data_IF_985837451177
#
_entry.id   IF_985837451177
#
_cell.length_a   1.000
_cell.length_b   1.000
_cell.length_c   1.000
_cell.angle_alpha   90.00
_cell.angle_beta   90.00
_cell.angle_gamma   90.00
#
_symmetry.space_group_name_H-M   'P 1'
#
loop_
_entity.id
_entity.type
_entity.pdbx_description
1 polymer ?
#
# COMPACT_ATOMS: atom_id res chain seq x y z
N UNK A 1 0.71 -0.89 -45.35
CA UNK A 1 1.80 -1.76 -44.20
C UNK A 1 1.93 -0.66 -43.03
N UNK A 2 2.89 0.47 -43.34
CA UNK A 2 3.19 1.00 -42.05
C UNK A 2 1.93 1.76 -40.81
N UNK A 3 0.66 2.00 -41.68
CA UNK A 3 -0.25 2.71 -40.71
C UNK A 3 -0.62 1.81 -39.47
N UNK A 4 -0.53 0.08 -39.36
CA UNK A 4 -0.85 -0.45 -38.28
C UNK A 4 0.69 -1.00 -37.37
N UNK A 5 1.77 -0.19 -37.77
CA UNK A 5 2.56 -0.52 -36.78
C UNK A 5 2.68 0.93 -35.37
N UNK A 6 2.61 1.86 -36.68
CA UNK A 6 2.31 2.91 -35.58
C UNK A 6 1.04 2.83 -34.83
N UNK A 7 -0.12 2.19 -35.16
CA UNK A 7 -1.06 2.60 -34.16
C UNK A 7 -0.69 1.78 -33.48
N UNK A 8 -0.17 0.40 -33.41
CA UNK A 8 -0.19 -0.58 -32.01
C UNK A 8 1.19 -0.12 -31.39
N UNK A 9 2.27 0.44 -32.12
CA UNK A 9 2.78 1.49 -30.94
C UNK A 9 2.31 2.70 -30.07
N UNK A 10 1.15 3.53 -30.85
CA UNK A 10 0.38 4.22 -29.39
C UNK A 10 -0.21 3.73 -28.90
N UNK A 11 -1.04 3.17 -29.43
CA UNK A 11 -1.98 1.96 -27.88
C UNK A 11 -1.01 1.56 -26.95
N UNK A 12 0.24 0.88 -27.21
CA UNK A 12 1.08 0.44 -26.03
C UNK A 12 1.58 1.18 -25.28
N UNK A 13 1.56 2.43 -25.61
CA UNK A 13 2.11 3.92 -24.89
C UNK A 13 0.69 4.63 -23.61
N UNK A 14 -0.45 4.29 -24.60
CA UNK A 14 -1.14 4.69 -24.32
C UNK A 14 -1.84 3.78 -22.63
N UNK A 15 -1.59 1.94 -22.87
CA UNK A 15 -1.67 1.21 -22.11
C UNK A 15 -0.77 1.58 -21.07
N UNK A 16 0.47 2.00 -20.67
CA UNK A 16 1.89 1.86 -20.62
C UNK A 16 1.26 3.32 -19.46
N UNK A 17 0.79 4.20 -19.82
CA UNK A 17 0.19 5.51 -19.30
C UNK A 17 -1.07 5.00 -18.14
N UNK A 18 -1.89 4.00 -18.57
CA UNK A 18 -3.11 3.74 -17.87
C UNK A 18 -2.28 2.87 -16.74
N UNK A 19 -1.53 2.12 -16.82
CA UNK A 19 -1.16 1.49 -15.23
C UNK A 19 -0.51 2.34 -15.01
N UNK A 20 0.17 3.33 -15.15
CA UNK A 20 1.02 4.19 -14.21
C UNK A 20 0.25 4.79 -13.55
N UNK A 21 -0.92 5.54 -14.08
CA UNK A 21 -1.97 5.98 -13.35
C UNK A 21 -2.89 5.19 -12.44
N UNK A 22 -3.13 3.97 -12.76
CA UNK A 22 -4.11 3.04 -12.09
C UNK A 22 -3.28 2.32 -10.91
N UNK A 23 -1.64 2.15 -10.90
CA UNK A 23 -0.74 1.98 -9.78
C UNK A 23 -0.87 3.10 -8.69
N UNK A 24 -0.60 4.40 -9.17
CA UNK A 24 -0.48 5.76 -8.31
C UNK A 24 -2.31 5.82 -7.58
N UNK A 25 -3.20 5.70 -8.27
CA UNK A 25 -4.65 5.55 -7.36
C UNK A 25 -4.55 4.57 -6.78
N UNK A 26 -4.48 3.12 -6.86
CA UNK A 26 -4.00 1.96 -5.94
C UNK A 26 -3.45 2.34 -4.99
N UNK A 27 -2.14 2.81 -5.03
CA UNK A 27 -1.23 3.36 -3.82
C UNK A 27 -2.14 4.17 -3.23
N UNK A 28 -2.68 5.29 -3.57
CA UNK A 28 -3.07 6.08 -2.83
C UNK A 28 -4.28 5.97 -1.81
N UNK A 29 -5.27 5.06 -2.37
CA UNK A 29 -6.70 4.50 -1.98
C UNK A 29 -6.00 3.26 -0.29
N UNK A 30 -4.86 2.56 -1.16
CA UNK A 30 -4.25 1.52 0.18
C UNK A 30 -3.65 2.25 1.45
N UNK A 31 -3.02 3.61 0.70
CA UNK A 31 -2.31 4.58 1.97
C UNK A 31 -3.58 5.08 2.70
N UNK A 32 -4.88 5.46 2.02
CA UNK A 32 -5.39 6.30 3.13
C UNK A 32 -6.58 5.68 3.73
N UNK A 33 -6.71 4.15 3.12
CA UNK A 33 -7.39 3.11 3.94
C UNK A 33 -6.48 2.25 4.92
N UNK A 34 -5.42 2.84 5.31
CA UNK A 34 -4.63 2.10 6.20
C UNK A 34 -3.90 0.78 5.93
N UNK A 35 -4.33 0.17 4.55
CA UNK A 35 -3.30 -1.26 4.55
C UNK A 35 -1.93 -0.91 4.10
N UNK A 36 -1.60 -0.23 4.16
CA UNK A 36 -0.14 0.44 4.38
C UNK A 36 0.26 0.30 5.32
N UNK A 37 -0.43 0.11 6.84
CA UNK A 37 0.15 -0.06 8.04
C UNK A 37 1.46 -0.41 8.54
N UNK A 38 1.38 -2.13 7.98
CA UNK A 38 2.45 -3.02 7.91
C UNK A 38 3.65 -2.08 7.21
N UNK A 39 3.38 -2.00 6.29
CA UNK A 39 4.73 -1.23 5.45
C UNK A 39 5.38 -0.17 6.09
N UNK A 40 4.47 0.65 6.47
CA UNK A 40 5.16 2.01 7.35
C UNK A 40 5.50 1.53 9.22
N UNK A 41 5.18 0.33 9.53
CA UNK A 41 5.70 -0.08 10.84
C UNK A 41 7.29 -0.59 10.71
N UNK A 42 7.21 -0.98 9.17
CA UNK A 42 8.97 -2.14 9.26
C UNK A 42 9.38 -1.37 8.38
N UNK A 43 8.65 0.03 7.88
CA UNK A 43 10.14 1.21 7.40
C UNK A 43 10.31 1.65 8.92
N UNK A 44 9.28 2.13 9.72
CA UNK A 44 9.69 2.73 11.06
C UNK A 44 10.47 1.80 12.31
N UNK A 45 10.56 0.42 11.87
CA UNK A 45 10.93 -0.44 12.81
C UNK A 45 12.57 -0.54 12.51
N UNK A 46 12.75 -0.82 10.98
CA UNK A 46 14.18 -0.44 10.64
C UNK A 46 14.59 0.79 10.42
N UNK A 47 14.56 1.44 11.18
CA UNK A 47 14.74 3.17 11.25
C UNK A 47 15.27 2.64 12.84
N UNK A 48 14.32 2.84 13.37
CA UNK A 48 14.08 2.88 15.12
C UNK A 48 14.97 1.77 15.86
N UNK A 49 14.92 0.54 15.10
CA UNK A 49 15.05 -1.07 15.93
C UNK A 49 16.09 -1.87 14.98
N UNK A 50 17.21 -1.37 14.95
CA UNK A 50 18.21 -1.64 13.97
C UNK A 50 19.04 -3.18 14.63
N UNK A 51 18.44 -4.31 14.15
CA UNK A 51 19.18 -5.70 15.03
C UNK A 51 17.84 -6.89 15.42
N UNK A 52 16.87 -6.15 15.33
CA UNK A 52 15.43 -6.77 15.86
C UNK A 52 14.92 -6.92 14.79
N UNK A 53 14.36 -8.04 14.64
CA UNK A 53 13.35 -8.84 13.69
C UNK A 53 11.73 -8.25 13.67
N UNK A 54 11.22 -7.43 12.73
CA UNK A 54 9.94 -6.87 12.85
C UNK A 54 9.05 -7.75 13.61
N UNK A 55 7.66 -7.78 13.77
CA UNK A 55 6.52 -8.74 13.78
C UNK A 55 6.49 -9.30 12.40
N UNK A 56 5.95 -10.55 12.38
CA UNK A 56 4.92 -10.88 10.67
C UNK A 56 3.87 -9.69 10.85
N UNK A 57 3.57 -9.77 9.33
CA UNK A 57 2.24 -9.01 8.66
C UNK A 57 1.14 -9.30 9.83
N UNK A 58 1.07 -10.80 9.85
CA UNK A 58 -0.09 -11.39 10.96
C UNK A 58 -0.40 -11.48 12.15
N UNK A 59 1.13 -11.12 12.75
CA UNK A 59 0.89 -10.67 14.39
C UNK A 59 0.71 -9.44 14.47
N UNK A 60 1.45 -8.45 13.66
CA UNK A 60 1.12 -7.06 13.55
C UNK A 60 -0.34 -6.61 13.48
N UNK A 61 -1.10 -6.86 12.74
CA UNK A 61 -2.65 -7.05 12.20
C UNK A 61 -3.55 -7.24 13.82
N UNK A 62 -2.83 -8.48 14.19
CA UNK A 62 -3.62 -9.06 15.66
C UNK A 62 -3.29 -8.38 16.85
N UNK A 63 -2.04 -7.80 16.61
CA UNK A 63 -1.72 -6.65 18.07
C UNK A 63 -2.73 -5.33 17.60
N UNK A 64 -2.45 -5.00 16.54
CA UNK A 64 -3.24 -3.80 16.33
C UNK A 64 -4.94 -4.15 16.32
N UNK A 65 -4.99 -4.93 16.46
CA UNK A 65 -6.82 -4.92 16.86
C UNK A 65 -7.45 -5.13 18.19
N UNK A 66 -6.08 -6.05 18.82
CA UNK A 66 -6.19 -5.88 20.28
C UNK A 66 -5.67 -4.53 21.00
N UNK A 67 -5.06 -3.74 20.22
CA UNK A 67 -5.05 -2.37 20.48
C UNK A 67 -6.13 -1.68 20.60
N UNK A 68 -6.89 -1.75 19.53
CA UNK A 68 -8.04 -1.00 19.11
C UNK A 68 -8.95 -1.63 20.26
N UNK A 69 -9.06 -2.58 20.40
CA UNK A 69 -10.38 -3.54 21.43
C UNK A 69 -9.77 -3.04 22.67
N UNK A 70 -8.55 -2.95 23.32
CA UNK A 70 -8.23 -2.04 24.41
C UNK A 70 -8.48 -0.96 24.47
N UNK A 71 -8.54 -0.14 23.69
CA UNK A 71 -8.39 1.47 23.76
C UNK A 71 -9.60 1.87 22.68
N UNK A 72 -10.23 2.04 22.98
CA UNK A 72 -11.66 1.93 21.50
C UNK A 72 -12.06 3.73 21.66
N UNK A 73 -11.05 4.24 22.11
CA UNK A 73 -11.19 5.60 21.80
C UNK A 73 -12.39 6.45 22.55
N UNK A 74 -12.54 7.98 21.82
CA UNK A 74 -14.25 8.11 22.35
C UNK A 74 -15.09 7.63 21.90
N UNK A 75 -15.75 7.05 22.53
CA UNK A 75 -16.69 6.46 22.06
C UNK A 75 -18.13 7.21 22.66
N UNK A 76 -19.12 7.24 21.62
CA UNK A 76 -20.22 8.23 21.96
C UNK A 76 -21.04 7.59 23.22
N UNK A 77 -20.89 6.38 23.38
CA UNK A 77 -21.87 5.27 24.49
C UNK A 77 -21.22 6.29 26.36
#
# INVERSE_FOLDING_TARGET
MSDSVETRSALARLGEGLVRVGRGIRWYVTTLMGDRAYDVYVAHHRVHHRGDVPLTERQFWRQRAAEQDANPGARCC
#
